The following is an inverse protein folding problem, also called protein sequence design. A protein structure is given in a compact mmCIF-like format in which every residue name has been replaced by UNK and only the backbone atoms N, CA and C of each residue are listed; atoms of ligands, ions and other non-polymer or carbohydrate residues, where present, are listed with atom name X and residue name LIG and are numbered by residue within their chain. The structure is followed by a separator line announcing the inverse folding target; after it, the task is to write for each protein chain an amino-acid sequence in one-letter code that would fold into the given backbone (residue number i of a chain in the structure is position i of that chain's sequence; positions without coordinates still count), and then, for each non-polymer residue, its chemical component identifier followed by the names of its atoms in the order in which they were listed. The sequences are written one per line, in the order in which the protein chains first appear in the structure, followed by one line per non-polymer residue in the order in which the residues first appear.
data_IF_005793850851
#
_entry.id   IF_005793850851
#
_cell.length_a   1.000
_cell.length_b   1.000
_cell.length_c   1.000
_cell.angle_alpha   90.00
_cell.angle_beta   90.00
_cell.angle_gamma   90.00
#
_symmetry.space_group_name_H-M   'P 1'
#
loop_
_entity.id
_entity.type
_entity.pdbx_description
1 polymer ?
#
# COMPACT_ATOMS: atom_id res chain seq x y z
N UNK A 1 -16.58 -8.09 16.36
CA UNK A 1 -15.94 -8.59 14.99
C UNK A 1 -14.52 -7.65 14.68
N UNK A 2 -13.67 -7.65 14.83
CA UNK A 2 -12.63 -6.37 14.32
C UNK A 2 -12.81 -5.80 12.84
N UNK A 3 -13.66 -4.77 12.59
CA UNK A 3 -13.14 -3.69 11.67
C UNK A 3 -12.54 -3.15 11.33
N UNK A 4 -11.46 -2.50 11.89
CA UNK A 4 -10.56 -1.76 11.15
C UNK A 4 -9.02 -2.85 11.31
N UNK A 5 -8.03 -2.17 10.16
CA UNK A 5 -7.37 -3.00 10.06
C UNK A 5 -6.30 -3.25 11.05
N UNK A 6 -6.13 -2.30 12.51
CA UNK A 6 -5.09 -2.12 13.41
C UNK A 6 -5.70 -3.24 14.25
N UNK A 7 -6.95 -3.62 14.64
CA UNK A 7 -7.68 -4.52 15.69
C UNK A 7 -7.55 -5.91 15.12
N UNK A 8 -8.01 -6.00 13.39
CA UNK A 8 -7.79 -7.22 13.12
C UNK A 8 -6.63 -7.74 13.09
N UNK A 9 -5.27 -7.45 12.71
CA UNK A 9 -3.92 -7.26 13.32
C UNK A 9 -3.95 -8.51 14.58
N UNK A 10 -4.08 -7.78 15.46
CA UNK A 10 -3.86 -7.97 16.96
C UNK A 10 -4.55 -9.30 17.05
N UNK A 11 -6.14 -9.13 17.39
CA UNK A 11 -7.46 -10.19 16.86
C UNK A 11 -6.95 -11.69 15.99
N UNK A 12 -6.08 -11.62 14.97
CA UNK A 12 -5.45 -12.60 14.34
C UNK A 12 -4.48 -13.39 14.56
N UNK A 13 -3.65 -12.24 15.12
CA UNK A 13 -1.83 -12.92 15.66
C UNK A 13 -2.28 -13.85 17.20
N UNK A 14 -3.82 -12.98 17.83
CA UNK A 14 -3.41 -14.15 19.07
C UNK A 14 -4.40 -15.10 18.63
N UNK A 15 -5.36 -15.09 18.05
CA UNK A 15 -6.38 -16.11 17.78
C UNK A 15 -5.88 -17.75 17.47
N UNK A 16 -4.85 -17.37 17.12
CA UNK A 16 -4.12 -19.00 16.57
C UNK A 16 -3.88 -20.04 17.58
N UNK A 17 -3.53 -18.72 19.12
CA UNK A 17 -3.56 -19.81 20.19
C UNK A 17 -4.50 -20.47 20.82
N UNK A 18 -5.73 -20.02 20.21
CA UNK A 18 -7.29 -20.94 20.72
C UNK A 18 -7.77 -21.41 19.62
N UNK A 19 -7.20 -21.94 18.68
CA UNK A 19 -7.79 -22.37 17.61
C UNK A 19 -8.86 -21.45 16.72
N UNK A 20 -8.84 -20.37 16.93
CA UNK A 20 -10.42 -19.55 16.21
C UNK A 20 -9.86 -19.13 14.99
N UNK A 21 -11.11 -18.88 14.36
CA UNK A 21 -11.28 -18.61 13.28
C UNK A 21 -11.48 -16.89 13.20
N UNK A 22 -10.96 -16.13 11.84
CA UNK A 22 -11.13 -14.65 12.63
C UNK A 22 -11.85 -14.61 10.89
N UNK A 23 -12.81 -13.78 11.02
CA UNK A 23 -13.47 -13.70 10.00
C UNK A 23 -13.55 -11.64 10.03
N UNK A 24 -12.90 -10.71 9.45
CA UNK A 24 -13.28 -9.43 9.49
C UNK A 24 -13.54 -9.00 8.11
N UNK A 25 -14.84 -7.85 8.10
CA UNK A 25 -15.88 -7.30 7.28
C UNK A 25 -15.30 -5.93 6.79
N UNK A 26 -14.03 -5.63 7.29
CA UNK A 26 -13.44 -3.86 7.14
C UNK A 26 -12.08 -3.40 6.92
N UNK A 27 -11.13 -4.88 7.35
CA UNK A 27 -9.80 -4.64 7.46
C UNK A 27 -9.01 -4.94 5.91
N UNK A 28 -8.35 -3.58 5.05
CA UNK A 28 -8.05 -4.02 4.00
C UNK A 28 -6.52 -4.10 3.80
N UNK A 29 -5.73 -3.70 5.48
CA UNK A 29 -4.04 -4.04 5.20
C UNK A 29 -3.42 -5.28 4.42
N UNK A 30 -3.19 -5.21 3.84
CA UNK A 30 -2.10 -6.10 3.41
C UNK A 30 -0.95 -7.27 3.95
N UNK A 31 -0.85 -6.73 4.79
CA UNK A 31 -0.28 -7.65 6.06
C UNK A 31 -1.03 -8.73 6.47
N UNK A 32 -2.22 -8.52 6.72
CA UNK A 32 -2.75 -9.40 7.08
C UNK A 32 -3.46 -10.84 5.94
N UNK A 33 -2.63 -10.56 4.75
CA UNK A 33 -1.98 -11.53 3.58
C UNK A 33 -1.37 -12.48 3.92
N UNK A 34 -0.72 -12.46 4.69
CA UNK A 34 0.12 -13.27 5.00
C UNK A 34 -0.17 -14.25 5.77
N UNK A 35 -0.07 -15.66 5.33
CA UNK A 35 -0.93 -16.77 5.94
C UNK A 35 0.08 -17.45 6.33
N UNK A 36 1.69 -17.32 6.86
CA UNK A 36 2.32 -17.76 7.75
C UNK A 36 2.17 -17.31 9.28
N UNK A 37 1.89 -15.76 9.31
CA UNK A 37 1.82 -15.38 10.41
C UNK A 37 0.28 -15.48 10.13
N UNK A 38 -0.85 -14.99 9.78
CA UNK A 38 -1.94 -15.53 10.13
C UNK A 38 -2.90 -16.71 9.01
N UNK A 39 -2.69 -18.14 9.61
CA UNK A 39 -2.96 -18.94 9.00
C UNK A 39 -4.72 -19.29 8.95
N UNK A 40 -5.34 -18.76 10.64
CA UNK A 40 -6.85 -18.67 10.44
C UNK A 40 -7.48 -17.28 10.25
N UNK A 41 -6.97 -16.73 9.07
CA UNK A 41 -7.59 -15.65 8.68
C UNK A 41 -8.69 -15.32 7.40
N UNK A 42 -9.85 -15.16 7.43
CA UNK A 42 -10.19 -14.34 6.29
C UNK A 42 -11.22 -13.36 6.19
N UNK A 43 -11.25 -12.50 5.57
CA UNK A 43 -11.45 -11.01 5.41
C UNK A 43 -12.91 -11.44 4.39
N UNK A 44 -13.81 -10.52 4.00
CA UNK A 44 -14.55 -9.94 2.63
C UNK A 44 -14.22 -8.78 1.91
N UNK A 45 -13.67 -7.90 2.95
CA UNK A 45 -12.90 -6.66 2.35
C UNK A 45 -11.64 -6.95 2.13
N UNK A 46 -11.21 -6.50 0.44
CA UNK A 46 -10.42 -6.36 -0.87
C UNK A 46 -9.25 -6.01 0.28
N UNK A 47 -8.01 -6.32 0.05
CA UNK A 47 -6.30 -5.83 0.01
C UNK A 47 -6.51 -4.60 -0.22
N UNK A 48 -5.46 -3.62 0.23
CA UNK A 48 -5.34 -2.16 -0.63
C UNK A 48 -4.28 -2.71 -1.72
N UNK A 49 -3.87 -3.55 -1.72
CA UNK A 49 -2.74 -3.90 -2.97
C UNK A 49 -4.18 -4.33 -3.90
N UNK A 50 -5.22 -4.85 -4.32
CA UNK A 50 -5.52 -4.68 -5.13
C UNK A 50 -5.86 -3.62 -6.35
N UNK A 51 -5.44 -2.38 -5.61
CA UNK A 51 -5.35 -1.13 -6.67
C UNK A 51 -4.37 -0.90 -7.60
N UNK A 52 -3.25 -1.61 -7.39
CA UNK A 52 -2.00 -1.54 -7.94
C UNK A 52 -1.98 -2.39 -9.37
N UNK A 53 -2.61 -3.24 -9.58
CA UNK A 53 -2.71 -4.07 -10.80
C UNK A 53 -3.36 -2.90 -11.36
N UNK A 54 -4.30 -2.06 -11.17
CA UNK A 54 -5.39 -1.11 -12.34
C UNK A 54 -4.21 -0.10 -12.07
N UNK A 55 -3.82 0.65 -11.63
CA UNK A 55 -2.80 1.87 -11.43
C UNK A 55 -1.87 1.38 -12.61
N UNK A 56 -1.08 0.20 -12.47
CA UNK A 56 -0.18 0.04 -13.58
C UNK A 56 -0.51 0.09 -15.02
N UNK A 57 -2.08 -0.52 -15.12
CA UNK A 57 -2.79 -0.78 -16.49
C UNK A 57 -2.91 0.68 -16.79
N UNK A 58 -3.21 1.89 -16.36
CA UNK A 58 -3.80 3.08 -16.70
C UNK A 58 -2.28 3.61 -16.70
N UNK A 59 -1.31 3.44 -16.29
CA UNK A 59 0.31 3.79 -16.88
C UNK A 59 0.59 3.39 -18.23
N UNK A 60 0.34 2.56 -17.95
CA UNK A 60 0.57 1.62 -19.09
C UNK A 60 -0.21 2.04 -20.46
N UNK A 61 -1.62 2.52 -20.77
CA UNK A 61 -2.45 2.92 -21.17
C UNK A 61 -2.35 4.17 -21.95
N UNK A 62 -1.55 5.04 -20.86
CA UNK A 62 -1.09 6.75 -20.97
C UNK A 62 0.46 7.06 -21.42
N UNK A 63 1.32 5.34 -21.59
CA UNK A 63 2.45 5.47 -21.85
C UNK A 63 3.24 6.39 -20.75
N UNK A 64 2.92 6.55 -19.43
CA UNK A 64 3.69 7.47 -18.42
C UNK A 64 4.60 6.12 -18.23
N UNK A 65 5.86 6.85 -17.95
CA UNK A 65 7.29 5.95 -17.87
C UNK A 65 7.74 6.03 -16.36
N UNK A 66 7.80 7.79 -15.66
CA UNK A 66 7.98 7.95 -14.53
C UNK A 66 6.68 8.57 -13.63
N UNK A 67 6.96 8.55 -12.46
CA UNK A 67 5.78 8.92 -11.32
C UNK A 67 6.78 8.73 -10.22
N UNK A 68 5.72 9.77 -9.16
CA UNK A 68 6.28 9.89 -8.08
C UNK A 68 5.14 9.67 -7.35
N UNK A 69 5.70 9.22 -5.89
CA UNK A 69 4.50 8.83 -4.77
C UNK A 69 4.85 9.59 -3.45
N UNK A 70 3.64 9.93 -2.72
CA UNK A 70 3.22 10.25 -1.29
C UNK A 70 2.65 9.87 -0.81
N UNK A 71 3.44 8.88 0.84
CA UNK A 71 2.19 8.41 1.62
C UNK A 71 2.34 8.79 3.04
N UNK A 72 1.39 8.65 3.65
CA UNK A 72 1.50 8.48 5.05
C UNK A 72 2.02 7.34 6.11
N UNK A 73 3.52 7.74 6.82
CA UNK A 73 4.32 6.34 7.14
C UNK A 73 2.91 5.28 7.96
N UNK A 74 1.80 4.66 7.68
CA UNK A 74 0.92 4.42 8.05
C UNK A 74 1.85 2.58 7.39
N UNK A 75 1.66 1.30 8.51
CA UNK A 75 1.89 -0.08 8.01
C UNK A 75 1.11 -0.24 6.87
N UNK A 76 -0.17 -0.20 6.76
CA UNK A 76 -1.03 -0.37 5.46
C UNK A 76 -0.36 0.19 4.35
N UNK A 77 -0.15 1.93 4.11
CA UNK A 77 0.27 2.59 3.03
C UNK A 77 1.85 1.92 2.65
N UNK A 78 2.62 1.68 3.58
CA UNK A 78 3.92 1.13 3.28
C UNK A 78 3.53 -0.15 2.90
N UNK A 79 3.05 -1.17 2.84
CA UNK A 79 2.79 -2.13 2.38
C UNK A 79 2.41 -2.25 0.92
N UNK A 80 1.44 -0.93 0.73
CA UNK A 80 0.60 -1.12 -0.45
C UNK A 80 1.65 -0.64 -1.50
N UNK A 81 2.39 0.66 -0.84
CA UNK A 81 3.72 0.83 -2.00
C UNK A 81 4.74 -0.07 -2.26
N UNK A 82 5.19 -0.62 -1.33
CA UNK A 82 6.25 -1.72 -1.77
C UNK A 82 5.90 -2.50 -2.87
N UNK A 83 4.65 -3.21 -2.60
CA UNK A 83 3.84 -4.09 -3.53
C UNK A 83 3.60 -3.00 -5.02
N UNK A 84 3.01 -2.16 -4.87
CA UNK A 84 3.27 -1.03 -6.28
C UNK A 84 4.76 -0.72 -6.89
N UNK A 85 5.47 -1.01 -5.78
CA UNK A 85 7.08 -0.64 -6.68
C UNK A 85 7.56 -2.30 -7.53
N UNK A 86 7.25 -2.83 -7.04
CA UNK A 86 7.23 -4.75 -7.26
C UNK A 86 6.64 -4.66 -8.72
N UNK A 87 5.66 -4.12 -8.81
CA UNK A 87 4.69 -4.28 -10.07
C UNK A 87 5.12 -3.22 -11.07
N UNK A 88 5.44 -1.71 -10.81
CA UNK A 88 5.79 -1.18 -11.77
C UNK A 88 7.17 -1.73 -12.29
N UNK A 89 8.29 -1.94 -11.28
CA UNK A 89 9.12 -2.24 -11.84
C UNK A 89 9.40 -3.48 -13.28
N UNK A 90 8.16 -4.29 -12.53
CA UNK A 90 7.95 -5.63 -13.85
C UNK A 90 7.85 -4.88 -14.94
N UNK A 91 6.91 -3.40 -14.72
CA UNK A 91 5.91 -2.71 -15.92
C UNK A 91 6.95 -1.82 -16.84
N UNK A 92 8.28 -2.19 -16.49
CA UNK A 92 9.44 -0.94 -16.80
C UNK A 92 9.00 0.64 -16.41
N UNK A 93 8.05 0.61 -15.38
CA UNK A 93 7.64 1.97 -15.00
C UNK A 93 8.74 2.65 -13.99
N UNK A 94 9.25 3.36 -13.57
CA UNK A 94 10.21 3.94 -12.58
C UNK A 94 9.70 4.91 -11.59
N UNK A 95 10.11 4.85 -10.32
CA UNK A 95 9.52 5.79 -9.51
C UNK A 95 10.70 6.52 -8.78
N UNK A 96 10.79 7.82 -9.49
CA UNK A 96 11.70 9.10 -9.67
C UNK A 96 11.79 9.28 -8.26
N UNK A 97 10.54 9.39 -7.67
CA UNK A 97 10.46 10.34 -5.82
C UNK A 97 9.47 9.33 -5.26
N UNK A 98 10.06 9.05 -3.94
CA UNK A 98 8.93 8.60 -3.04
C UNK A 98 9.19 9.27 -1.55
N UNK A 99 7.88 10.43 -1.44
CA UNK A 99 8.33 11.07 0.37
C UNK A 99 7.33 10.33 0.75
N UNK A 100 7.21 10.39 2.10
CA UNK A 100 6.37 10.15 3.44
C UNK A 100 6.64 11.08 4.15
N UNK A 101 5.17 11.40 5.02
CA UNK A 101 5.04 12.14 6.26
C UNK A 101 4.30 11.37 7.28
N UNK A 102 4.23 11.94 8.27
CA UNK A 102 4.09 11.28 9.69
C UNK A 102 2.74 12.20 10.03
N UNK A 103 2.78 13.03 10.09
CA UNK A 103 1.31 14.34 10.47
C UNK A 103 1.39 15.46 9.44
N UNK A 104 2.30 16.26 9.04
CA UNK A 104 2.35 17.34 8.24
C UNK A 104 2.97 16.78 6.95
N UNK A 105 1.86 17.13 5.84
CA UNK A 105 2.91 16.72 4.65
C UNK A 105 3.35 17.49 3.89
N UNK A 106 3.41 19.26 4.11
CA UNK A 106 4.07 20.68 4.22
C UNK A 106 5.32 20.03 3.08
N UNK A 107 6.25 19.91 3.70
CA UNK A 107 7.27 19.12 3.55
C UNK A 107 7.30 18.33 2.37
N UNK A 108 6.65 17.42 2.41
CA UNK A 108 6.85 16.43 1.31
C UNK A 108 5.73 16.75 -0.02
N UNK A 109 4.97 17.71 -0.04
CA UNK A 109 4.40 18.87 -1.28
C UNK A 109 5.04 19.40 -1.63
N UNK A 110 6.42 20.20 -0.71
CA UNK A 110 7.33 20.81 -1.14
C UNK A 110 8.49 20.55 -1.95
N UNK A 111 8.84 19.46 -1.56
CA UNK A 111 9.43 18.67 -2.45
C UNK A 111 9.14 18.17 -3.25
N UNK A 112 8.39 17.31 -3.80
CA UNK A 112 7.34 17.28 -4.66
C UNK A 112 7.66 18.17 -5.63
N UNK A 113 7.16 19.12 -5.61
CA UNK A 113 7.32 20.48 -6.48
C UNK A 113 8.11 20.88 -7.08
N UNK A 114 9.63 21.20 -6.33
CA UNK A 114 11.03 21.40 -6.90
C UNK A 114 11.14 20.03 -8.03
N UNK A 115 11.30 18.88 -7.26
CA UNK A 115 11.18 17.74 -8.66
C UNK A 115 10.41 17.42 -9.46
N UNK A 116 8.98 17.97 -9.39
CA UNK A 116 8.17 18.47 -11.04
C UNK A 116 8.72 19.52 -11.78
N UNK A 117 9.46 20.41 -11.20
CA UNK A 117 9.85 21.46 -11.95
C UNK A 117 11.51 20.55 -13.06
N UNK A 118 11.92 19.57 -12.46
CA UNK A 118 12.71 18.85 -13.05
C UNK A 118 12.66 18.59 -14.22
N UNK A 119 11.31 17.63 -13.93
CA UNK A 119 10.23 16.42 -14.75
C UNK A 119 10.13 17.28 -16.07
N UNK A 120 10.08 18.96 -15.97
CA UNK A 120 9.79 19.64 -17.34
C UNK A 120 10.61 20.50 -18.04
N UNK A 121 12.05 20.01 -17.39
CA UNK A 121 13.16 20.35 -18.27
C UNK A 121 13.87 19.62 -18.91
N UNK A 122 13.31 18.08 -19.77
CA UNK A 122 13.95 17.13 -20.63
C UNK A 122 13.18 17.38 -21.57
#
# INVERSE_FOLDING_TARGET
MPGCSSVSTLVAEAARMWNLIVLSYGSSSPALSNRQRFPTFFRTHPSATLHNPTRVQLFKKWKWTKIATIQQTTEVFTSTLDDLEERVKEAGIEISVRQSFLTDPAIAVKNLKVLASDFQGQ
#
